data_IF_647325157397
#
_entry.id   IF_647325157397
#
_cell.length_a   1.000
_cell.length_b   1.000
_cell.length_c   1.000
_cell.angle_alpha   90.00
_cell.angle_beta   90.00
_cell.angle_gamma   90.00
#
_symmetry.space_group_name_H-M   'P 1'
#
loop_
_entity.id
_entity.type
_entity.pdbx_description
1 polymer ?
#
# COMPACT_ATOMS: atom_id res chain seq x y z
N UNK A 1 -6.00 8.61 1.59
CA UNK A 1 -4.27 9.39 0.95
C UNK A 1 -4.88 10.02 -0.06
N UNK A 2 -3.96 10.62 -0.65
CA UNK A 2 -3.94 11.11 -1.71
C UNK A 2 -3.01 11.33 -3.03
N UNK A 3 -3.11 10.88 -3.79
CA UNK A 3 -2.12 10.88 -4.59
C UNK A 3 -1.86 12.00 -5.87
N UNK A 4 -0.93 12.52 -6.29
CA UNK A 4 -0.47 13.35 -6.63
C UNK A 4 -0.72 13.12 -8.04
N UNK A 5 0.04 14.05 -9.04
CA UNK A 5 0.52 13.59 -10.31
C UNK A 5 1.48 13.11 -10.52
N UNK A 6 2.56 13.76 -9.76
CA UNK A 6 3.51 13.85 -9.64
C UNK A 6 4.40 12.41 -8.90
N UNK A 7 3.69 11.93 -8.46
CA UNK A 7 3.66 10.21 -7.76
C UNK A 7 3.61 10.37 -6.35
N UNK A 8 3.81 11.96 -5.40
CA UNK A 8 3.59 12.21 -4.52
C UNK A 8 2.56 12.03 -3.79
N UNK A 9 2.63 11.43 -2.85
CA UNK A 9 1.28 11.38 -1.78
C UNK A 9 1.46 11.31 0.17
N UNK A 10 0.39 11.35 0.73
CA UNK A 10 0.80 11.63 2.01
C UNK A 10 0.67 10.97 2.69
N UNK A 11 1.44 10.54 3.84
CA UNK A 11 1.26 9.36 4.68
C UNK A 11 0.37 9.84 6.00
N UNK A 12 -0.37 9.29 6.48
CA UNK A 12 -1.47 9.17 7.44
C UNK A 12 -0.20 9.66 8.93
N UNK A 13 -0.37 10.18 10.00
CA UNK A 13 0.20 10.22 11.49
C UNK A 13 0.36 9.07 11.99
N UNK A 14 1.95 8.53 12.13
CA UNK A 14 1.74 7.08 12.64
C UNK A 14 1.71 6.62 14.21
N UNK A 15 1.28 8.35 14.40
CA UNK A 15 1.11 7.77 16.23
C UNK A 15 2.47 7.99 16.52
N UNK A 16 2.65 8.76 18.27
CA UNK A 16 3.64 8.83 18.70
C UNK A 16 4.63 8.04 18.65
N UNK A 17 4.13 6.73 19.51
CA UNK A 17 5.22 5.88 19.23
C UNK A 17 5.68 4.90 18.50
N UNK A 18 5.72 4.78 17.19
CA UNK A 18 5.76 4.53 16.19
C UNK A 18 6.19 5.73 15.18
N UNK A 19 6.18 6.72 15.58
CA UNK A 19 7.03 8.26 15.31
C UNK A 19 8.62 8.41 15.89
N UNK A 20 7.88 7.78 17.51
CA UNK A 20 9.30 8.00 18.14
C UNK A 20 9.90 6.99 17.67
N UNK A 21 9.85 5.61 17.16
CA UNK A 21 10.72 4.67 16.95
C UNK A 21 11.81 5.09 15.39
N UNK A 22 10.87 5.78 14.66
CA UNK A 22 11.12 6.10 12.86
C UNK A 22 12.15 6.85 13.74
N UNK A 23 12.15 7.98 14.30
CA UNK A 23 13.24 8.66 14.61
C UNK A 23 14.38 8.29 15.28
N UNK A 24 14.39 7.14 16.10
CA UNK A 24 15.29 6.76 16.61
C UNK A 24 15.74 5.66 15.79
N UNK A 25 15.21 4.98 15.34
CA UNK A 25 15.84 3.87 13.79
C UNK A 25 16.48 4.89 13.08
N UNK A 26 16.01 5.74 12.32
CA UNK A 26 16.80 6.96 11.45
C UNK A 26 18.01 6.94 12.32
N UNK A 27 18.17 7.56 13.11
CA UNK A 27 19.28 8.35 13.85
C UNK A 27 20.52 7.50 14.31
N UNK A 28 19.85 6.19 14.39
CA UNK A 28 20.88 5.03 14.55
C UNK A 28 21.52 4.33 13.18
N UNK A 29 20.74 5.11 12.31
CA UNK A 29 21.07 4.29 10.96
C UNK A 29 21.72 5.89 10.18
N UNK A 30 22.23 6.97 10.79
CA UNK A 30 22.59 8.15 10.40
C UNK A 30 22.09 8.47 9.13
N UNK A 31 20.52 8.23 9.30
CA UNK A 31 19.52 9.18 8.37
C UNK A 31 18.86 10.09 8.47
N UNK A 32 18.26 10.93 7.36
CA UNK A 32 17.56 11.62 7.89
C UNK A 32 15.86 10.56 7.95
N UNK A 33 14.61 11.04 9.34
CA UNK A 33 13.70 10.37 9.30
C UNK A 33 13.15 9.88 7.70
N UNK A 34 12.93 10.92 6.86
CA UNK A 34 12.37 10.57 5.20
C UNK A 34 13.09 9.58 4.71
N UNK A 35 14.04 9.71 4.71
CA UNK A 35 14.89 8.57 4.17
C UNK A 35 14.68 6.85 4.76
N UNK A 36 14.80 7.09 6.15
CA UNK A 36 14.51 5.90 6.66
C UNK A 36 13.29 5.39 6.43
N UNK A 37 12.20 5.96 6.71
CA UNK A 37 10.68 5.87 6.44
C UNK A 37 10.50 5.35 4.52
N UNK A 38 11.55 6.01 3.86
CA UNK A 38 10.69 5.45 2.60
C UNK A 38 11.54 4.05 2.52
N UNK A 39 12.50 4.18 3.11
CA UNK A 39 13.66 3.08 3.16
C UNK A 39 12.97 1.50 3.56
N UNK A 40 12.10 1.81 4.70
CA UNK A 40 11.60 0.67 5.36
C UNK A 40 10.17 0.31 4.30
N UNK A 41 9.69 1.62 3.91
CA UNK A 41 8.53 1.21 3.13
C UNK A 41 8.70 0.59 1.86
N UNK A 42 9.37 0.91 0.96
CA UNK A 42 10.28 0.10 -0.36
C UNK A 42 10.52 -1.34 0.15
N UNK A 43 11.01 -1.63 1.18
CA UNK A 43 11.39 -2.81 1.84
C UNK A 43 10.07 -3.93 2.08
N UNK A 44 9.32 -3.07 2.74
CA UNK A 44 7.87 -3.84 3.28
C UNK A 44 7.18 -4.15 1.74
N UNK A 45 7.09 -3.40 0.93
CA UNK A 45 6.47 -3.66 -0.41
C UNK A 45 6.94 -4.71 -1.52
N UNK A 46 8.46 -4.56 -1.49
CA UNK A 46 9.20 -5.82 -1.91
C UNK A 46 8.71 -7.30 -1.32
N UNK A 47 8.53 -6.83 -0.09
CA UNK A 47 8.03 -8.57 0.71
C UNK A 47 6.63 -8.92 0.33
N UNK A 48 6.10 -7.84 0.04
CA UNK A 48 4.76 -8.24 -0.31
C UNK A 48 4.06 -8.16 -1.86
N UNK A 49 5.53 -7.95 -2.52
CA UNK A 49 5.03 -8.26 -3.80
C UNK A 49 4.15 -9.00 -4.55
N UNK A 50 4.76 -10.59 -3.99
CA UNK A 50 4.35 -12.03 -4.56
C UNK A 50 2.81 -11.69 -4.20
N UNK A 51 2.71 -11.39 -3.06
CA UNK A 51 1.19 -11.45 -2.60
C UNK A 51 0.20 -10.11 -3.36
N UNK A 52 0.51 -8.89 -3.56
CA UNK A 52 -0.08 -7.86 -4.45
C UNK A 52 -0.03 -8.45 -6.05
N UNK A 53 0.99 -9.22 -6.47
CA UNK A 53 0.57 -9.66 -7.49
C UNK A 53 -0.44 -10.82 -7.98
N UNK A 54 -0.73 -11.82 -6.96
CA UNK A 54 -1.31 -12.84 -6.68
C UNK A 54 -2.90 -12.27 -6.61
N UNK A 55 -3.24 -11.06 -5.74
CA UNK A 55 -4.18 -10.53 -5.63
C UNK A 55 -4.96 -10.25 -6.70
N UNK A 56 -3.98 -9.19 -7.62
CA UNK A 56 -4.49 -8.47 -9.17
C UNK A 56 -4.56 -9.52 -9.87
N UNK A 57 -3.91 -10.80 -9.94
CA UNK A 57 -4.35 -11.48 -10.71
C UNK A 57 -6.38 -12.33 -10.57
N UNK A 58 -5.79 -12.69 -9.13
CA UNK A 58 -7.51 -13.26 -8.50
C UNK A 58 -8.34 -12.22 -8.94
N UNK A 59 -8.17 -10.98 -8.70
CA UNK A 59 -9.63 -9.88 -9.19
C UNK A 59 -9.37 -9.98 -11.11
N UNK A 60 -8.35 -9.76 -11.32
CA UNK A 60 -8.26 -10.27 -12.89
C UNK A 60 -9.12 -10.96 -13.41
N UNK A 61 -9.10 -12.17 -13.17
CA UNK A 61 -9.69 -13.15 -13.20
C UNK A 61 -10.94 -13.14 -13.19
N UNK A 62 -11.27 -12.77 -11.72
CA UNK A 62 -12.83 -12.61 -11.31
C UNK A 62 -13.51 -11.79 -12.56
N UNK A 63 -12.88 -10.94 -12.95
CA UNK A 63 -13.49 -9.59 -13.53
C UNK A 63 -13.54 -10.00 -15.19
N UNK A 64 -12.49 -10.75 -15.46
CA UNK A 64 -12.59 -11.17 -16.63
C UNK A 64 -11.91 -10.20 -17.63
N UNK A 65 -10.72 -9.76 -17.28
CA UNK A 65 -9.77 -8.74 -17.68
C UNK A 65 -8.29 -9.09 -17.61
N UNK A 66 -7.68 -8.84 -18.28
CA UNK A 66 -6.21 -8.85 -18.34
C UNK A 66 -5.30 -8.31 -17.16
N UNK A 67 -4.62 -9.43 -16.88
CA UNK A 67 -3.66 -8.45 -15.27
C UNK A 67 -3.10 -7.28 -15.51
N UNK A 68 -2.87 -7.12 -16.55
CA UNK A 68 -2.15 -5.75 -17.22
C UNK A 68 -3.34 -4.96 -16.93
N UNK A 69 -4.49 -4.67 -17.43
CA UNK A 69 -5.82 -4.18 -17.03
C UNK A 69 -6.22 -3.71 -16.32
N UNK A 70 -5.95 -4.80 -15.43
CA UNK A 70 -6.67 -4.81 -13.93
C UNK A 70 -5.78 -3.94 -13.13
N UNK A 71 -4.43 -3.95 -13.81
CA UNK A 71 -3.48 -3.46 -13.23
C UNK A 71 -3.37 -1.80 -13.46
N UNK A 72 -3.53 -1.51 -14.47
CA UNK A 72 -3.71 -0.25 -14.74
C UNK A 72 -4.89 0.54 -14.67
N UNK A 73 -6.15 0.04 -14.27
CA UNK A 73 -7.23 0.41 -13.66
C UNK A 73 -7.22 1.10 -12.22
N UNK A 74 -6.98 0.01 -12.22
CA UNK A 74 -6.38 0.41 -10.27
C UNK A 74 -5.46 1.48 -10.34
N UNK A 75 -4.21 1.89 -10.90
CA UNK A 75 -3.60 2.62 -11.24
C UNK A 75 -3.80 4.12 -11.44
N UNK A 76 -5.00 4.59 -12.24
CA UNK A 76 -5.60 5.23 -13.01
C UNK A 76 -6.71 5.28 -12.06
N UNK A 77 -7.52 4.63 -11.09
CA UNK A 77 -8.82 5.13 -10.20
C UNK A 77 -10.07 4.84 -10.87
N UNK A 78 -9.22 3.68 -12.32
CA UNK A 78 -11.35 3.77 -12.59
C UNK A 78 -11.62 2.54 -12.44
N UNK A 79 -10.79 1.04 -11.53
CA UNK A 79 -11.50 0.09 -11.08
C UNK A 79 -12.44 0.37 -10.20
N UNK A 80 -13.75 -0.49 -10.22
CA UNK A 80 -14.46 -0.49 -9.29
C UNK A 80 -13.95 -0.91 -8.00
N UNK A 81 -14.38 -0.45 -6.67
CA UNK A 81 -13.63 -0.74 -5.73
C UNK A 81 -14.31 -2.08 -4.90
N UNK A 82 -13.99 -3.23 -4.81
CA UNK A 82 -14.32 -4.58 -4.24
C UNK A 82 -16.24 -4.25 -3.68
N UNK A 83 -16.60 -5.17 -4.13
CA UNK A 83 -17.74 -4.98 -3.11
C UNK A 83 -17.81 -5.73 -2.22
N UNK A 84 -19.14 -5.84 -1.64
CA UNK A 84 -19.28 -6.92 0.15
C UNK A 84 -19.20 -8.55 -0.64
N UNK A 85 -19.63 -8.61 -1.96
CA UNK A 85 -20.31 -9.74 -2.73
C UNK A 85 -19.06 -11.11 -2.74
N UNK A 86 -17.97 -10.83 -2.62
CA UNK A 86 -17.12 -12.34 -2.87
C UNK A 86 -15.76 -12.03 -3.36
N UNK A 87 -15.45 -10.67 -3.56
CA UNK A 87 -13.89 -10.00 -4.10
C UNK A 87 -13.81 -9.64 -2.67
N UNK A 88 -14.50 -9.55 -1.38
CA UNK A 88 -13.47 -9.13 -0.36
C UNK A 88 -12.54 -9.96 0.05
N UNK A 89 -12.14 -8.97 0.70
CA UNK A 89 -10.82 -10.28 1.45
C UNK A 89 -10.81 -9.69 2.34
N UNK A 90 -10.43 -10.41 3.04
CA UNK A 90 -10.32 -9.84 4.39
C UNK A 90 -9.06 -9.50 4.24
N UNK A 91 -8.53 -8.48 4.10
CA UNK A 91 -7.78 -7.89 3.98
C UNK A 91 -6.54 -7.65 5.28
N UNK A 92 -7.06 -7.94 5.39
CA UNK A 92 -7.62 -7.50 6.03
C UNK A 92 -6.23 -7.02 7.21
N UNK A 93 -6.29 -6.83 7.31
CA UNK A 93 -5.95 -7.18 8.49
C UNK A 93 -5.30 -5.38 8.18
N UNK A 94 -4.69 -5.85 7.76
CA UNK A 94 -3.67 -4.58 7.82
C UNK A 94 -4.45 -3.59 7.23
N UNK A 95 -5.20 -3.87 6.92
CA UNK A 95 -5.57 -2.50 7.02
C UNK A 95 -6.49 -2.07 8.00
N UNK A 96 -6.81 -2.13 8.42
CA UNK A 96 -7.32 -1.92 8.87
C UNK A 96 -7.09 -1.10 9.21
N UNK A 97 -7.22 -0.74 9.27
CA UNK A 97 -7.63 0.24 9.60
C UNK A 97 -7.84 0.94 9.98
N UNK A 98 -7.84 0.89 10.31
CA UNK A 98 -8.14 1.30 10.08
C UNK A 98 -8.09 2.49 10.81
N UNK A 99 -8.80 2.78 10.75
CA UNK A 99 -8.82 3.38 10.92
C UNK A 99 -9.30 3.77 11.02
N UNK A 100 -9.94 3.84 10.62
CA UNK A 100 -9.77 4.29 10.13
C UNK A 100 -10.41 4.69 10.54
#
# INVERSE_FOLDING_TARGET
>A
MVERKDGRFTIAPLGEFYADYLKVDSWINNRTTATQANSLLCAKLMQRQVEIRDRVSYLAEKREISVKEMWGQILNGTAQRRSSDGEVEELGEDSKPTNE
#
